data_IF_882074121507
#
_entry.id   IF_882074121507
#
_cell.length_a   1.000
_cell.length_b   1.000
_cell.length_c   1.000
_cell.angle_alpha   90.00
_cell.angle_beta   90.00
_cell.angle_gamma   90.00
#
_symmetry.space_group_name_H-M   'P 1'
#
loop_
_entity.id
_entity.type
_entity.pdbx_description
1 polymer ?
#
# COMPACT_ATOMS: atom_id res chain seq x y z
N UNK A 1 16.11 -9.74 -5.95
CA UNK A 1 14.90 -9.66 -5.67
C UNK A 1 14.19 -9.07 -6.54
N UNK A 2 12.89 -9.91 -7.58
CA UNK A 2 12.18 -9.20 -8.21
C UNK A 2 11.06 -8.75 -7.65
N UNK A 3 10.40 -7.32 -7.81
CA UNK A 3 9.16 -6.95 -7.38
C UNK A 3 8.30 -6.93 -8.86
N UNK A 4 6.96 -7.35 -7.89
CA UNK A 4 6.02 -7.88 -9.13
C UNK A 4 5.19 -6.02 -8.85
N UNK A 5 4.48 -5.66 -10.25
CA UNK A 5 4.23 -4.42 -10.01
C UNK A 5 3.03 -4.76 -10.30
N UNK A 6 1.46 -4.69 -9.82
CA UNK A 6 0.26 -4.04 -9.73
C UNK A 6 -0.12 -2.90 -9.57
N UNK A 7 0.05 -2.20 -10.13
CA UNK A 7 -0.12 -0.62 -9.46
C UNK A 7 -1.62 -0.44 -9.47
N UNK A 8 -2.66 0.05 -8.94
CA UNK A 8 -3.70 0.58 -9.13
C UNK A 8 -3.84 1.42 -9.76
N UNK A 9 -4.88 1.53 -10.57
CA UNK A 9 -5.34 2.24 -11.75
C UNK A 9 -5.59 3.99 -11.18
N UNK A 10 -5.42 4.87 -12.06
CA UNK A 10 -5.50 5.91 -12.01
C UNK A 10 -6.95 6.71 -11.34
N UNK A 11 -7.71 6.14 -12.00
CA UNK A 11 -9.35 6.28 -11.96
C UNK A 11 -9.38 5.98 -10.43
N UNK A 12 -8.52 5.12 -9.72
CA UNK A 12 -8.89 5.05 -8.09
C UNK A 12 -7.83 5.69 -7.03
N UNK A 13 -7.22 6.34 -8.04
CA UNK A 13 -6.17 7.47 -6.93
C UNK A 13 -6.86 8.29 -5.95
N UNK A 14 -8.22 8.77 -6.05
CA UNK A 14 -8.82 9.53 -5.24
C UNK A 14 -9.27 9.16 -4.00
N UNK A 15 -9.29 7.60 -4.15
CA UNK A 15 -9.93 6.54 -3.03
C UNK A 15 -8.12 5.95 -2.28
N UNK A 16 -7.45 5.42 -3.07
CA UNK A 16 -6.57 4.97 -2.13
C UNK A 16 -4.93 5.29 -1.88
N UNK A 17 -4.74 6.90 -2.91
CA UNK A 17 -3.54 7.05 -3.03
C UNK A 17 -3.79 8.73 -3.27
N UNK A 18 -4.85 9.58 -2.80
CA UNK A 18 -5.27 11.19 -3.65
C UNK A 18 -4.22 12.06 -3.22
N UNK A 19 -3.07 11.67 -2.17
CA UNK A 19 -2.08 12.85 -2.39
C UNK A 19 -0.56 12.46 -1.92
N UNK A 20 0.36 13.24 -2.92
CA UNK A 20 1.36 13.39 -3.39
C UNK A 20 2.29 12.96 -1.62
N UNK A 21 3.21 12.03 -2.30
CA UNK A 21 4.04 12.16 -0.52
C UNK A 21 5.64 12.26 -0.75
N UNK A 22 6.28 12.55 -0.21
CA UNK A 22 7.94 12.52 -0.13
C UNK A 22 7.97 11.57 1.65
N UNK A 23 8.55 9.93 1.12
CA UNK A 23 8.30 9.32 1.97
C UNK A 23 9.97 9.59 2.99
N UNK A 24 9.56 9.51 4.26
CA UNK A 24 10.45 9.58 5.36
C UNK A 24 10.62 8.35 6.17
N UNK A 25 10.19 7.80 6.19
CA UNK A 25 9.49 5.87 7.20
C UNK A 25 9.09 5.01 6.05
N UNK A 26 9.59 3.54 7.10
CA UNK A 26 8.98 2.59 6.65
C UNK A 26 7.98 2.57 7.48
N UNK A 27 6.62 1.69 7.66
CA UNK A 27 5.87 1.19 8.28
C UNK A 27 5.43 -0.35 8.11
N UNK A 28 5.89 -1.23 8.93
CA UNK A 28 5.58 -2.48 8.40
C UNK A 28 4.51 -3.16 9.36
N UNK A 29 3.28 -3.79 8.38
CA UNK A 29 1.88 -4.19 9.28
C UNK A 29 2.20 -5.74 8.55
N UNK A 30 1.93 -7.05 9.96
CA UNK A 30 1.37 -7.90 9.97
C UNK A 30 -0.19 -8.43 9.44
N UNK A 31 -0.22 -9.22 8.17
CA UNK A 31 -1.67 -8.97 8.16
C UNK A 31 -2.38 -10.19 9.05
N UNK A 32 -1.51 -10.79 9.71
CA UNK A 32 -2.09 -11.99 10.09
C UNK A 32 -3.15 -12.95 9.09
N UNK A 33 -3.03 -13.49 8.23
CA UNK A 33 -3.18 -14.39 7.31
C UNK A 33 -2.32 -14.89 6.28
N UNK A 34 -3.00 -15.99 5.71
CA UNK A 34 -1.83 -16.56 4.71
C UNK A 34 -1.99 -16.19 2.71
N UNK A 35 -3.22 -14.93 2.98
CA UNK A 35 -2.86 -14.65 1.58
C UNK A 35 -1.34 -13.96 0.62
N UNK A 36 -1.32 -14.43 -0.47
CA UNK A 36 -0.47 -14.18 -1.23
C UNK A 36 -0.32 -12.54 -1.31
N UNK A 37 0.69 -12.40 -1.46
CA UNK A 37 0.96 -10.80 -1.65
C UNK A 37 0.49 -10.28 -2.92
N UNK A 38 0.22 -11.20 -4.25
CA UNK A 38 -0.61 -11.23 -4.94
C UNK A 38 -1.93 -10.83 -5.06
N UNK A 39 -2.42 -11.60 -3.94
CA UNK A 39 -3.90 -11.51 -3.24
C UNK A 39 -4.32 -10.61 -3.27
N UNK A 40 -3.36 -10.26 -1.56
CA UNK A 40 -3.29 -9.13 -0.69
C UNK A 40 -3.38 -7.69 -1.56
N UNK A 41 -2.55 -7.50 -2.97
CA UNK A 41 -2.61 -6.42 -3.61
C UNK A 41 -3.97 -6.55 -4.46
N UNK A 42 -4.03 -7.19 -5.09
CA UNK A 42 -5.61 -7.16 -5.58
C UNK A 42 -6.79 -6.92 -5.11
N UNK A 43 -6.86 -7.74 -4.05
CA UNK A 43 -7.84 -7.10 -2.94
C UNK A 43 -7.94 -5.61 -2.68
N UNK A 44 -6.70 -5.03 -2.32
CA UNK A 44 -6.78 -4.24 -1.95
C UNK A 44 -7.42 -2.68 -3.04
N UNK A 45 -6.92 -3.25 -4.30
CA UNK A 45 -7.13 -2.34 -5.38
C UNK A 45 -8.54 -2.71 -5.95
N UNK A 46 -9.11 -3.60 -5.56
CA UNK A 46 -10.70 -4.14 -6.16
C UNK A 46 -11.67 -3.59 -5.32
N UNK A 47 -11.40 -3.18 -3.98
CA UNK A 47 -12.51 -2.41 -3.60
C UNK A 47 -12.64 -0.87 -3.60
N UNK A 48 -13.77 -0.55 -2.75
CA UNK A 48 -13.53 1.33 -2.79
C UNK A 48 -13.24 1.52 -1.43
N UNK A 49 -12.77 0.60 -0.72
CA UNK A 49 -12.29 1.44 1.15
C UNK A 49 -10.92 1.95 1.05
N UNK A 50 -10.79 2.75 1.89
CA UNK A 50 -9.81 4.11 2.31
C UNK A 50 -8.98 2.94 2.82
N UNK A 51 -8.28 2.18 2.53
CA UNK A 51 -7.08 1.16 2.85
C UNK A 51 -6.51 0.60 1.95
N UNK A 52 -5.35 1.07 2.20
CA UNK A 52 -4.13 0.75 1.24
C UNK A 52 -3.17 0.85 1.87
N UNK A 53 -1.75 0.14 0.24
CA UNK A 53 -0.60 0.33 1.41
C UNK A 53 0.62 -0.17 -0.41
N UNK A 54 1.59 0.46 0.13
CA UNK A 54 2.45 0.26 -0.81
C UNK A 54 2.88 -0.94 -1.81
N UNK A 55 3.15 -1.96 -0.56
CA UNK A 55 3.74 -3.17 -1.12
C UNK A 55 3.20 -3.99 0.14
N UNK A 56 3.01 -5.20 -1.01
CA UNK A 56 2.55 -6.68 0.04
C UNK A 56 4.26 -7.53 -0.22
N UNK A 57 4.36 -8.80 0.50
CA UNK A 57 5.56 -9.64 0.77
C UNK A 57 5.14 -10.57 1.21
N UNK A 58 5.53 -12.07 0.47
CA UNK A 58 5.02 -13.25 0.89
C UNK A 58 6.38 -13.96 0.84
N UNK A 59 7.16 -15.27 1.27
CA UNK A 59 8.00 -15.72 1.11
C UNK A 59 8.45 -16.17 -0.69
N UNK A 60 7.67 -15.80 -1.60
CA UNK A 60 7.75 -16.15 -2.74
C UNK A 60 8.30 -14.69 -3.41
N UNK A 61 7.72 -13.64 -3.26
CA UNK A 61 8.28 -12.25 -4.20
C UNK A 61 7.02 -10.85 -3.06
N UNK A 62 7.63 -10.13 -3.69
CA UNK A 62 7.32 -8.73 -3.52
C UNK A 62 6.19 -7.84 -4.64
N UNK A 63 5.22 -7.54 -4.09
CA UNK A 63 3.97 -7.01 -5.02
C UNK A 63 4.13 -5.17 -4.63
N UNK A 64 3.92 -4.56 -5.35
CA UNK A 64 4.40 -3.10 -5.51
C UNK A 64 2.30 -3.16 -6.51
N UNK A 65 1.61 -2.12 -5.09
CA UNK A 65 0.21 -1.88 -5.54
C UNK A 65 0.53 -0.19 -5.58
N UNK A 66 0.71 0.96 -4.68
CA UNK A 66 0.59 2.01 -5.03
C UNK A 66 2.35 2.68 -5.10
N UNK A 67 2.29 4.04 -6.12
CA UNK A 67 3.86 4.71 -6.19
C UNK A 67 3.73 5.07 -4.77
N UNK A 68 5.54 4.88 -4.84
CA UNK A 68 5.94 5.41 -3.80
C UNK A 68 6.22 7.22 -3.75
N UNK A 69 5.90 7.60 -4.55
CA UNK A 69 5.63 9.30 -4.09
C UNK A 69 3.97 9.85 -4.38
N UNK A 70 3.05 8.60 -4.09
CA UNK A 70 1.97 8.74 -3.23
C UNK A 70 1.59 8.56 -1.86
N UNK A 71 0.49 8.81 -1.14
CA UNK A 71 0.24 8.22 0.14
C UNK A 71 -0.67 6.97 0.18
N UNK A 72 -0.68 6.01 1.45
CA UNK A 72 -1.49 5.02 1.44
C UNK A 72 -2.34 5.81 2.50
N UNK A 73 -3.00 4.42 2.40
CA UNK A 73 -4.31 4.57 4.06
C UNK A 73 -3.74 3.47 4.62
N UNK A 74 -2.92 3.14 5.56
CA UNK A 74 -2.85 2.21 6.24
C UNK A 74 -2.56 2.47 8.08
N UNK A 75 -2.37 3.33 8.45
CA UNK A 75 -2.28 3.74 9.77
C UNK A 75 -2.65 4.19 10.67
N UNK A 76 -4.16 4.40 10.23
CA UNK A 76 -5.33 5.30 11.14
C UNK A 76 -5.22 6.59 11.62
N UNK A 77 -4.32 7.37 11.18
CA UNK A 77 -4.03 8.48 11.31
C UNK A 77 -4.51 9.55 10.98
N UNK A 78 -5.28 8.99 10.16
CA UNK A 78 -6.07 10.04 8.85
C UNK A 78 -5.33 10.36 8.00
N UNK A 79 -6.07 12.02 7.42
CA UNK A 79 -5.67 12.41 5.91
C UNK A 79 -4.34 13.39 6.32
N UNK A 80 -4.00 13.47 7.43
CA UNK A 80 -2.66 14.56 7.65
C UNK A 80 -2.02 13.64 9.03
N UNK A 81 -1.67 12.72 9.06
CA UNK A 81 -1.08 11.61 10.26
C UNK A 81 0.43 11.29 9.24
N UNK A 82 1.35 11.25 10.21
CA UNK A 82 2.57 11.10 9.59
C UNK A 82 2.74 9.54 9.00
N UNK A 83 2.47 8.21 9.49
CA UNK A 83 2.00 7.41 9.22
C UNK A 83 1.71 7.29 7.69
N UNK A 84 0.62 7.67 7.36
CA UNK A 84 -0.29 7.70 5.76
C UNK A 84 0.59 9.13 4.97
N UNK A 85 0.77 9.93 5.49
CA UNK A 85 1.12 10.42 4.72
C UNK A 85 2.50 10.71 4.46
N UNK A 86 3.69 10.01 5.40
CA UNK A 86 5.24 10.32 4.93
C UNK A 86 5.65 8.41 4.84
N UNK A 87 4.54 7.52 5.44
CA UNK A 87 5.32 6.33 5.54
C UNK A 87 4.89 5.70 4.25
N UNK A 88 6.16 4.53 3.72
CA UNK A 88 6.36 3.01 3.28
C UNK A 88 5.41 2.59 3.83
N UNK A 89 3.87 1.84 3.33
CA UNK A 89 3.44 0.74 3.70
C UNK A 89 3.94 -0.61 3.42
N UNK A 90 4.25 -1.51 4.07
CA UNK A 90 4.58 -2.99 3.87
C UNK A 90 4.10 -3.71 4.41
N UNK A 91 2.85 -4.63 4.04
CA UNK A 91 2.28 -5.89 4.74
C UNK A 91 3.11 -6.88 4.18
N UNK A 92 3.35 -7.66 5.63
CA UNK A 92 3.89 -8.42 5.57
C UNK A 92 2.98 -10.06 5.77
#
# INVERSE_FOLDING_TARGET
MNIVKNIVPTEKYNIKCPYGMTASRIVVHNTANDASARNEIAYMISNNQEVSFHYAVDDKEVVQGIPENRNAWHSGDGANGKGNREGIAIEI
#
